data_IF_925170574992
#
_entry.id   IF_925170574992
#
_cell.length_a   1.000
_cell.length_b   1.000
_cell.length_c   1.000
_cell.angle_alpha   90.00
_cell.angle_beta   90.00
_cell.angle_gamma   90.00
#
_symmetry.space_group_name_H-M   'P 1'
#
loop_
_entity.id
_entity.type
_entity.pdbx_description
1 polymer ?
#
# COMPACT_ATOMS: atom_id res chain seq x y z
N UNK A 1 44.90 11.76 -39.91
CA UNK A 1 43.67 11.35 -40.25
C UNK A 1 43.49 10.15 -38.62
N UNK A 2 43.14 10.44 -37.64
CA UNK A 2 42.83 9.55 -36.84
C UNK A 2 41.50 8.64 -36.03
N UNK A 3 40.98 7.81 -36.51
CA UNK A 3 40.04 7.20 -36.39
C UNK A 3 40.01 6.30 -35.30
N UNK A 4 39.51 7.01 -33.91
CA UNK A 4 39.40 5.95 -32.79
C UNK A 4 38.16 5.70 -32.67
N UNK A 5 38.15 3.82 -32.88
CA UNK A 5 36.83 3.24 -32.68
C UNK A 5 36.84 2.92 -31.43
N UNK A 6 35.96 3.75 -30.68
CA UNK A 6 35.52 3.19 -29.31
C UNK A 6 34.94 2.05 -29.23
N UNK A 7 35.68 0.82 -28.90
CA UNK A 7 34.40 -0.36 -29.17
C UNK A 7 34.00 -0.23 -27.46
N UNK A 8 32.79 -0.36 -27.39
CA UNK A 8 32.20 -0.34 -26.18
C UNK A 8 31.71 -1.90 -25.80
N UNK A 9 32.28 -2.47 -24.90
CA UNK A 9 32.41 -4.06 -24.91
C UNK A 9 31.09 -3.28 -23.38
N UNK A 10 30.17 -4.23 -23.87
CA UNK A 10 29.24 -4.65 -22.60
C UNK A 10 29.24 -5.79 -22.25
N UNK A 11 29.56 -5.90 -20.98
CA UNK A 11 29.96 -7.30 -19.97
C UNK A 11 29.10 -7.46 -19.05
N UNK A 12 28.13 -8.41 -18.94
CA UNK A 12 27.49 -8.93 -18.23
C UNK A 12 28.03 -9.17 -17.58
N UNK A 13 27.89 -8.98 -16.02
CA UNK A 13 27.89 -9.06 -14.97
C UNK A 13 27.00 -10.18 -14.37
N UNK A 14 27.03 -11.19 -13.83
CA UNK A 14 26.21 -12.24 -12.98
C UNK A 14 26.30 -11.88 -11.70
N UNK A 15 25.50 -11.23 -11.10
CA UNK A 15 25.82 -11.53 -9.11
C UNK A 15 27.20 -11.72 -8.60
N UNK A 16 28.06 -10.18 -8.58
CA UNK A 16 29.22 -10.89 -7.78
C UNK A 16 28.87 -9.18 -6.37
N UNK A 17 30.26 -9.21 -6.11
CA UNK A 17 30.04 -8.74 -4.67
C UNK A 17 30.59 -6.94 -5.43
N UNK A 18 31.17 -6.95 -6.42
CA UNK A 18 30.83 -5.47 -6.91
C UNK A 18 29.33 -5.02 -7.44
N UNK A 19 28.17 -5.47 -7.57
CA UNK A 19 26.95 -5.92 -8.01
C UNK A 19 26.59 -5.28 -6.67
N UNK A 20 26.59 -5.70 -5.22
CA UNK A 20 26.68 -5.42 -4.25
C UNK A 20 26.80 -3.73 -3.66
N UNK A 21 28.00 -3.36 -4.20
CA UNK A 21 28.63 -1.92 -4.20
C UNK A 21 27.40 -0.86 -4.89
N UNK A 22 27.28 -0.84 -6.36
CA UNK A 22 26.47 -0.29 -7.37
C UNK A 22 24.91 -0.12 -6.68
N UNK A 23 24.46 -1.25 -6.23
CA UNK A 23 23.62 -1.43 -5.43
C UNK A 23 23.38 -0.36 -4.11
N UNK A 24 24.74 -0.13 -3.30
CA UNK A 24 24.34 0.97 -2.01
C UNK A 24 24.56 2.20 -2.41
N UNK A 25 25.18 2.78 -4.01
CA UNK A 25 24.80 3.68 -4.44
C UNK A 25 23.34 4.56 -4.52
N UNK A 26 22.52 4.23 -4.48
CA UNK A 26 20.96 4.55 -4.63
C UNK A 26 20.03 4.46 -3.62
N UNK A 27 20.66 3.99 -2.48
CA UNK A 27 20.01 3.39 -1.39
C UNK A 27 20.89 4.66 -0.03
N UNK A 28 19.76 5.40 0.60
CA UNK A 28 20.59 5.85 1.64
C UNK A 28 19.46 5.95 3.09
N UNK A 29 20.05 5.50 4.28
CA UNK A 29 19.93 5.11 4.85
C UNK A 29 20.09 6.61 6.41
N UNK A 30 18.94 6.50 7.05
CA UNK A 30 18.71 7.43 8.32
C UNK A 30 18.09 7.12 9.22
N UNK A 31 19.06 7.03 10.45
CA UNK A 31 19.50 6.10 11.54
C UNK A 31 19.41 6.89 12.63
N UNK A 32 19.12 6.37 13.83
CA UNK A 32 19.80 7.06 15.06
C UNK A 32 21.33 7.43 15.70
N UNK A 33 22.02 6.61 14.20
CA UNK A 33 23.19 6.52 14.46
C UNK A 33 23.78 7.93 13.52
N UNK A 34 23.48 8.05 12.35
CA UNK A 34 23.94 9.58 11.26
C UNK A 34 22.85 10.54 11.60
N UNK A 35 21.55 10.68 11.88
CA UNK A 35 20.85 11.51 12.49
C UNK A 35 20.62 11.30 14.11
N UNK A 36 19.61 12.78 13.88
CA UNK A 36 19.36 13.33 15.13
C UNK A 36 17.68 12.47 16.18
N UNK A 37 17.65 11.41 14.83
CA UNK A 37 16.27 10.78 15.27
C UNK A 37 16.81 10.25 16.52
N UNK A 38 16.06 9.99 17.95
CA UNK A 38 15.61 9.20 18.74
C UNK A 38 14.94 7.65 18.83
N UNK A 39 14.23 7.30 17.51
CA UNK A 39 14.06 6.17 17.91
C UNK A 39 14.06 5.98 15.75
N UNK A 40 14.28 4.50 15.70
CA UNK A 40 14.86 3.87 14.16
C UNK A 40 12.94 3.43 13.94
N UNK A 41 11.80 3.07 14.62
CA UNK A 41 10.84 2.88 13.90
C UNK A 41 9.67 4.06 13.31
N UNK A 42 10.01 4.80 12.13
CA UNK A 42 9.32 5.15 11.54
C UNK A 42 8.17 4.25 10.65
N UNK A 43 7.23 5.27 11.48
CA UNK A 43 5.47 4.97 11.06
C UNK A 43 4.81 5.30 10.24
N UNK A 44 5.45 6.39 9.73
CA UNK A 44 4.75 7.60 8.64
C UNK A 44 5.35 8.86 8.44
N UNK A 45 5.21 8.88 6.78
CA UNK A 45 6.31 10.03 5.98
C UNK A 45 4.96 10.80 5.04
N UNK A 46 5.22 11.99 5.48
CA UNK A 46 4.65 12.93 4.84
C UNK A 46 5.34 13.79 4.12
N UNK A 47 5.50 14.09 2.83
CA UNK A 47 6.52 15.15 1.74
C UNK A 47 5.28 16.26 1.56
N UNK A 48 5.40 17.51 2.30
CA UNK A 48 5.50 18.90 1.39
C UNK A 48 6.04 20.08 1.03
N UNK A 49 6.09 20.33 -0.18
CA UNK A 49 7.10 21.01 -0.67
C UNK A 49 8.78 21.01 -0.63
N UNK A 50 8.68 20.02 -0.84
CA UNK A 50 10.49 18.44 -0.65
C UNK A 50 10.65 18.38 0.80
N UNK A 51 10.26 19.04 1.80
CA UNK A 51 10.08 18.93 3.38
C UNK A 51 9.58 17.26 3.85
N UNK A 52 10.06 16.29 3.95
CA UNK A 52 9.91 15.23 4.50
C UNK A 52 9.58 15.29 6.46
N UNK A 53 8.66 15.51 6.69
CA UNK A 53 7.60 15.04 7.92
C UNK A 53 7.75 13.77 7.96
N UNK A 54 7.84 13.48 9.12
CA UNK A 54 8.68 11.98 9.58
C UNK A 54 8.39 11.71 10.73
N UNK A 55 6.97 10.77 11.13
CA UNK A 55 6.63 10.51 12.72
C UNK A 55 7.21 9.21 13.00
N UNK A 56 7.51 8.86 14.30
CA UNK A 56 8.49 7.73 14.60
C UNK A 56 7.61 7.66 15.96
N UNK A 57 7.92 6.20 16.66
CA UNK A 57 7.47 5.77 17.88
C UNK A 57 8.06 6.80 18.93
N UNK A 58 8.95 7.67 18.56
CA UNK A 58 9.46 8.54 20.13
C UNK A 58 9.98 10.19 19.13
N UNK A 59 9.09 10.98 18.54
CA UNK A 59 8.74 12.13 18.08
C UNK A 59 8.34 12.23 16.68
N UNK A 60 8.47 13.44 16.03
CA UNK A 60 8.21 14.00 14.86
C UNK A 60 9.23 15.25 14.41
N UNK A 61 9.76 14.90 13.24
CA UNK A 61 11.23 15.39 12.59
C UNK A 61 10.52 15.69 11.14
N UNK A 62 11.09 17.05 11.23
CA UNK A 62 11.57 17.34 9.36
C UNK A 62 12.61 17.46 8.79
N UNK A 63 12.59 16.96 7.60
CA UNK A 63 13.52 16.92 6.68
C UNK A 63 13.74 17.71 5.84
N UNK A 64 15.04 18.54 5.48
CA UNK A 64 14.43 19.31 3.86
C UNK A 64 15.61 19.01 3.56
N UNK A 65 16.47 17.76 3.40
CA UNK A 65 17.40 17.26 2.47
C UNK A 65 18.94 17.96 2.93
N UNK A 66 18.61 19.22 3.88
CA UNK A 66 20.25 19.65 4.30
C UNK A 66 20.32 19.58 6.00
N UNK A 67 18.98 19.60 6.57
CA UNK A 67 18.44 19.86 8.24
C UNK A 67 17.66 19.16 8.91
N UNK A 68 17.68 18.78 9.90
CA UNK A 68 16.53 18.33 10.81
C UNK A 68 16.06 19.42 11.79
N UNK A 69 14.50 19.05 11.81
CA UNK A 69 14.66 19.67 12.97
C UNK A 69 13.33 19.02 14.05
N UNK A 70 13.52 18.92 15.63
CA UNK A 70 12.66 18.41 15.90
C UNK A 70 11.43 18.94 16.48
N UNK A 71 10.40 18.00 16.04
CA UNK A 71 9.38 18.71 16.86
C UNK A 71 8.13 18.40 17.96
N UNK A 72 9.35 16.75 18.52
CA UNK A 72 9.01 16.25 19.38
C UNK A 72 7.72 17.27 20.51
N UNK A 73 8.83 17.76 21.09
CA UNK A 73 7.79 18.87 22.51
C UNK A 73 7.06 19.59 22.10
N UNK A 74 6.21 19.54 20.87
CA UNK A 74 5.06 20.34 20.83
C UNK A 74 3.89 19.18 20.71
N UNK A 75 3.82 17.72 20.57
CA UNK A 75 2.95 16.44 20.33
C UNK A 75 2.32 16.61 21.68
N UNK A 76 1.03 15.87 21.53
CA UNK A 76 0.58 15.44 23.22
C UNK A 76 0.92 14.33 23.34
N UNK A 77 1.48 13.36 22.62
CA UNK A 77 2.31 12.14 23.15
C UNK A 77 3.55 11.60 21.45
N UNK A 78 4.48 11.14 21.91
CA UNK A 78 5.68 11.20 21.31
C UNK A 78 5.37 10.50 19.94
N UNK A 79 4.85 8.81 20.36
CA UNK A 79 4.48 7.98 19.14
C UNK A 79 3.33 9.04 18.15
N UNK A 80 3.91 8.90 16.86
CA UNK A 80 3.08 9.42 15.51
C UNK A 80 3.01 8.34 15.09
N UNK A 81 1.29 8.37 15.07
CA UNK A 81 0.61 7.34 14.26
C UNK A 81 0.63 7.30 12.39
N UNK A 82 0.52 8.38 11.79
CA UNK A 82 0.10 9.00 10.78
C UNK A 82 0.29 10.75 10.91
N UNK A 83 0.77 11.12 9.38
CA UNK A 83 0.68 12.39 8.96
C UNK A 83 -0.18 12.64 7.97
N UNK A 84 -1.10 13.78 8.44
CA UNK A 84 -1.75 14.10 6.91
C UNK A 84 -1.92 15.77 7.02
N UNK A 85 -2.07 16.11 5.46
CA UNK A 85 -2.37 17.40 5.09
C UNK A 85 -3.49 17.93 4.63
N UNK A 86 -4.15 19.13 4.91
CA UNK A 86 -5.72 19.40 4.35
C UNK A 86 -5.35 20.69 3.35
N UNK A 87 -6.35 20.83 2.75
CA UNK A 87 -6.86 21.78 1.51
C UNK A 87 -5.74 23.06 1.76
N UNK A 88 -5.89 23.48 3.04
CA UNK A 88 -5.02 24.83 3.37
C UNK A 88 -3.81 24.77 3.95
N UNK A 89 -3.41 23.73 3.56
CA UNK A 89 -2.04 23.72 4.13
C UNK A 89 -1.62 23.05 5.79
N UNK A 90 -2.50 22.89 6.55
CA UNK A 90 -2.71 22.58 7.71
C UNK A 90 -1.40 21.11 7.89
N UNK A 91 -0.88 20.89 8.63
CA UNK A 91 0.04 19.40 9.13
C UNK A 91 -0.92 19.08 10.51
N UNK A 92 -1.56 17.80 10.22
CA UNK A 92 -2.37 16.77 11.64
C UNK A 92 -0.82 15.85 11.48
N UNK A 93 -0.93 15.74 12.55
CA UNK A 93 -0.28 14.50 13.55
C UNK A 93 -1.00 14.04 14.42
N UNK A 94 -1.23 12.67 14.27
CA UNK A 94 -2.03 11.40 15.01
C UNK A 94 -0.99 10.85 15.69
N UNK A 95 -1.31 10.88 16.90
CA UNK A 95 -0.73 10.16 17.81
C UNK A 95 -1.43 8.81 19.34
N UNK A 96 -0.92 8.65 19.72
CA UNK A 96 -1.41 8.10 20.83
C UNK A 96 -2.22 8.47 22.20
N UNK A 97 -1.78 10.22 21.99
CA UNK A 97 -2.82 10.94 22.82
C UNK A 97 -3.63 12.11 22.34
N UNK A 98 -4.26 11.66 20.77
CA UNK A 98 -4.46 12.65 20.41
C UNK A 98 -3.86 12.88 19.15
N UNK A 99 -4.32 14.26 18.52
CA UNK A 99 -3.54 14.90 17.51
C UNK A 99 -3.04 16.23 17.84
N UNK A 100 -2.07 16.97 16.90
CA UNK A 100 -1.77 18.23 17.21
C UNK A 100 -1.84 18.75 16.00
N UNK A 101 -2.38 19.81 15.23
CA UNK A 101 -2.01 20.91 13.99
C UNK A 101 -1.17 22.05 13.81
N UNK A 102 -0.78 21.86 12.83
CA UNK A 102 0.27 23.02 12.59
C UNK A 102 0.25 23.88 11.27
N UNK A 103 -0.39 25.02 11.27
CA UNK A 103 -0.92 25.97 10.57
C UNK A 103 0.01 26.46 9.69
N UNK A 104 1.07 25.90 9.86
CA UNK A 104 2.41 27.31 9.02
C UNK A 104 3.41 28.29 10.18
N UNK A 105 2.43 28.32 11.76
CA UNK A 105 2.85 29.53 12.14
C UNK A 105 3.02 29.28 13.60
N UNK A 106 1.91 28.13 14.52
CA UNK A 106 1.67 27.13 15.68
C UNK A 106 1.10 26.61 15.54
N UNK A 107 1.37 25.87 16.96
CA UNK A 107 0.40 24.45 16.94
C UNK A 107 -0.36 24.35 17.70
N UNK A 108 -1.66 23.69 17.61
CA UNK A 108 -2.64 23.51 18.27
C UNK A 108 -2.85 21.67 18.53
N UNK A 109 -3.32 21.69 19.85
CA UNK A 109 -3.58 20.54 20.63
C UNK A 109 -4.72 19.86 20.34
N UNK A 110 -5.61 18.83 19.83
CA UNK A 110 -6.70 17.98 20.17
C UNK A 110 -6.82 16.87 20.95
N UNK A 111 -7.15 16.80 22.20
CA UNK A 111 -6.66 15.72 23.29
C UNK A 111 -8.37 15.22 24.19
N UNK A 112 -8.22 13.80 24.62
CA UNK A 112 -9.50 13.87 25.66
C UNK A 112 -9.47 14.66 26.68
N UNK A 113 -8.75 15.75 26.57
CA UNK A 113 -9.13 16.78 28.00
C UNK A 113 -9.70 18.05 27.07
N UNK A 114 -9.68 18.19 25.86
CA UNK A 114 -10.29 19.86 25.50
C UNK A 114 -11.36 19.11 23.95
N UNK A 115 -11.73 18.18 24.23
CA UNK A 115 -12.38 17.17 22.82
C UNK A 115 -13.06 15.70 23.46
N UNK A 116 -13.94 15.11 22.22
CA UNK A 116 -15.03 13.97 22.90
C UNK A 116 -13.80 13.02 21.90
N UNK A 117 -12.92 13.34 20.70
CA UNK A 117 -12.00 12.57 20.74
C UNK A 117 -11.17 11.80 21.62
N UNK A 118 -10.86 10.58 21.81
CA UNK A 118 -10.94 9.52 22.61
C UNK A 118 -8.72 9.91 22.44
N UNK A 119 -8.13 8.82 23.14
CA UNK A 119 -6.83 8.58 23.02
C UNK A 119 -6.53 7.73 21.77
N UNK A 120 -5.43 7.91 21.11
CA UNK A 120 -4.80 6.98 20.01
C UNK A 120 -5.69 7.50 18.53
N UNK A 121 -5.49 8.50 17.87
CA UNK A 121 -5.63 8.68 16.63
C UNK A 121 -5.13 7.87 15.97
N UNK A 122 -5.43 7.11 15.05
CA UNK A 122 -4.72 6.34 14.03
C UNK A 122 -4.45 7.13 12.90
N UNK A 123 -5.42 7.72 12.01
CA UNK A 123 -5.51 8.39 10.85
C UNK A 123 -6.40 9.75 10.52
N UNK A 124 -5.99 10.49 9.67
CA UNK A 124 -7.04 11.76 9.42
C UNK A 124 -7.07 11.97 7.90
N UNK A 125 -8.33 11.98 7.42
CA UNK A 125 -8.16 12.28 6.11
C UNK A 125 -9.81 13.28 5.58
N UNK A 126 -9.11 14.06 4.44
CA UNK A 126 -10.55 14.75 4.18
C UNK A 126 -11.32 14.94 3.38
N UNK A 127 -12.21 15.46 3.08
CA UNK A 127 -13.06 15.46 1.88
C UNK A 127 -12.98 16.45 1.04
N UNK A 128 -14.10 16.59 -0.19
CA UNK A 128 -14.10 17.94 -1.00
C UNK A 128 -13.92 19.11 -0.22
N UNK A 129 -14.83 19.46 0.86
CA UNK A 129 -14.94 20.28 1.53
C UNK A 129 -14.28 20.85 2.39
N UNK A 130 -13.25 19.89 2.78
CA UNK A 130 -12.08 19.70 3.71
C UNK A 130 -12.47 19.90 5.07
N UNK A 131 -13.63 19.00 5.21
CA UNK A 131 -14.28 18.42 6.56
C UNK A 131 -13.21 16.83 6.76
N UNK A 132 -12.68 16.69 7.99
CA UNK A 132 -11.71 15.85 8.69
C UNK A 132 -12.69 14.57 8.85
N UNK A 133 -12.02 13.28 8.62
CA UNK A 133 -12.81 11.95 9.06
C UNK A 133 -11.76 11.86 9.77
N UNK A 134 -11.72 11.10 10.82
CA UNK A 134 -10.48 11.17 12.18
C UNK A 134 -10.96 9.88 12.65
N UNK A 135 -9.95 8.47 12.45
CA UNK A 135 -10.00 7.47 12.49
C UNK A 135 -9.49 7.16 14.08
N UNK A 136 -9.84 6.47 15.11
CA UNK A 136 -9.54 6.34 16.46
C UNK A 136 -9.27 4.48 16.55
N UNK A 137 -8.99 4.23 17.74
CA UNK A 137 -9.05 2.79 18.61
C UNK A 137 -10.00 2.89 19.09
N UNK A 138 -11.49 3.81 19.17
CA UNK A 138 -12.91 3.97 19.69
C UNK A 138 -14.07 4.11 18.51
N UNK A 139 -13.34 4.60 17.13
CA UNK A 139 -14.10 4.53 15.96
C UNK A 139 -13.76 5.55 15.15
N UNK A 140 -14.68 6.00 14.56
CA UNK A 140 -14.87 7.07 13.45
C UNK A 140 -15.53 8.41 13.95
N UNK A 141 -14.63 9.54 13.81
CA UNK A 141 -15.04 10.93 14.36
C UNK A 141 -15.34 11.64 13.22
N UNK A 142 -16.16 12.97 13.11
CA UNK A 142 -15.84 14.06 11.97
C UNK A 142 -15.98 15.65 12.36
N UNK A 143 -14.90 16.23 11.70
CA UNK A 143 -14.93 17.38 12.33
C UNK A 143 -14.59 18.48 11.14
N UNK A 144 -15.78 19.36 11.54
CA UNK A 144 -16.18 20.58 10.73
C UNK A 144 -16.35 21.35 10.75
N UNK A 145 -15.87 22.62 10.68
CA UNK A 145 -15.98 24.04 11.34
C UNK A 145 -15.87 24.16 13.17
N UNK A 146 -14.76 23.38 13.47
CA UNK A 146 -13.97 23.39 14.77
C UNK A 146 -15.52 22.59 15.78
N UNK A 147 -16.40 22.07 15.16
CA UNK A 147 -17.00 20.70 15.82
C UNK A 147 -16.79 19.56 15.38
N UNK A 148 -16.80 18.49 16.31
CA UNK A 148 -16.20 17.38 16.39
C UNK A 148 -18.15 16.23 16.55
N UNK A 149 -17.97 15.15 15.97
CA UNK A 149 -19.12 14.57 16.32
C UNK A 149 -18.78 13.10 15.65
N UNK A 150 -19.10 12.06 16.26
CA UNK A 150 -19.35 10.53 15.98
C UNK A 150 -19.82 10.46 14.99
N UNK A 151 -19.44 9.43 14.34
CA UNK A 151 -19.54 8.82 13.46
C UNK A 151 -20.14 7.29 13.25
N UNK A 152 -18.94 6.69 14.28
CA UNK A 152 -19.49 5.69 14.00
C UNK A 152 -18.44 4.90 15.86
N UNK A 153 -18.80 4.23 16.07
CA UNK A 153 -18.15 4.08 17.44
C UNK A 153 -18.78 2.87 18.03
N UNK A 154 -18.01 1.96 18.99
CA UNK A 154 -18.32 0.23 19.21
C UNK A 154 -19.91 0.20 19.40
N UNK A 155 -20.84 1.24 19.49
CA UNK A 155 -22.15 0.55 19.80
C UNK A 155 -22.74 0.40 18.55
N UNK A 156 -22.32 0.88 17.58
CA UNK A 156 -22.58 0.58 16.03
C UNK A 156 -22.49 -0.79 15.78
N UNK A 157 -21.22 -1.89 16.14
CA UNK A 157 -20.98 -2.95 15.36
C UNK A 157 -21.13 -4.22 16.33
N UNK A 158 -20.90 -5.20 16.31
CA UNK A 158 -20.62 -6.68 16.60
C UNK A 158 -19.50 -6.97 16.24
N UNK A 159 -18.73 -7.17 16.96
CA UNK A 159 -18.43 -7.26 18.52
C UNK A 159 -17.80 -5.54 18.43
N UNK A 160 -18.42 -5.43 20.06
CA UNK A 160 -17.84 -3.97 20.90
C UNK A 160 -16.68 -3.13 20.74
N UNK A 161 -15.77 -3.58 19.56
CA UNK A 161 -14.75 -2.21 19.79
C UNK A 161 -14.18 -2.68 18.21
N UNK A 162 -14.53 -1.29 17.62
CA UNK A 162 -13.99 -0.37 16.33
C UNK A 162 -12.94 0.21 16.11
N UNK A 163 -11.63 0.02 15.90
CA UNK A 163 -10.08 0.58 15.93
C UNK A 163 -10.10 0.76 14.40
N UNK A 164 -10.84 2.04 13.78
CA UNK A 164 -10.64 2.28 12.33
C UNK A 164 -8.99 2.73 12.34
N UNK A 165 -8.52 2.24 11.54
CA UNK A 165 -6.73 1.80 11.40
C UNK A 165 -6.60 2.86 10.29
N UNK A 166 -6.87 2.53 9.02
CA UNK A 166 -7.14 3.34 8.22
C UNK A 166 -8.33 3.77 7.09
N UNK A 167 -8.04 5.13 6.29
CA UNK A 167 -9.43 5.70 5.49
C UNK A 167 -8.95 5.70 4.16
N UNK A 168 -9.84 6.09 3.63
CA UNK A 168 -9.63 6.35 1.93
C UNK A 168 -11.11 6.79 1.36
N UNK A 169 -10.60 8.13 0.41
CA UNK A 169 -11.78 8.30 -0.38
C UNK A 169 -12.21 7.45 -1.60
N UNK A 170 -13.19 6.73 -1.96
CA UNK A 170 -13.47 6.54 -3.36
C UNK A 170 -14.94 7.21 -3.78
N UNK A 171 -14.75 7.92 -4.57
CA UNK A 171 -15.63 8.84 -4.56
C UNK A 171 -16.31 9.73 -3.48
N UNK A 172 -17.60 9.81 -3.87
CA UNK A 172 -18.24 10.23 -2.23
C UNK A 172 -18.13 9.52 -1.20
N UNK A 173 -17.69 8.08 -1.34
CA UNK A 173 -17.93 7.24 -0.25
C UNK A 173 -16.41 7.16 0.46
N UNK A 174 -16.67 6.99 1.58
CA UNK A 174 -15.46 7.00 2.85
C UNK A 174 -15.15 5.09 2.64
N UNK A 175 -14.15 5.21 1.95
CA UNK A 175 -13.70 3.71 2.88
C UNK A 175 -12.95 3.58 4.17
N UNK A 176 -13.16 2.85 5.11
CA UNK A 176 -12.55 2.54 6.59
C UNK A 176 -12.71 1.26 7.01
N UNK A 177 -11.09 1.25 6.77
CA UNK A 177 -9.94 0.01 7.62
C UNK A 177 -10.23 -0.38 8.57
N UNK A 178 -10.71 -1.21 8.92
CA UNK A 178 -10.55 -1.59 10.65
C UNK A 178 -9.44 -2.12 11.46
N UNK A 179 -9.05 -2.62 12.28
CA UNK A 179 -8.44 -3.71 13.08
C UNK A 179 -9.93 -4.84 13.36
N UNK A 180 -10.06 -5.81 12.95
CA UNK A 180 -11.01 -6.94 12.96
C UNK A 180 -12.39 -6.75 12.92
N UNK A 181 -12.56 -6.06 12.64
CA UNK A 181 -14.32 -5.38 12.19
C UNK A 181 -14.65 -5.26 10.84
N UNK A 182 -13.58 -5.99 10.02
CA UNK A 182 -13.80 -5.53 8.15
C UNK A 182 -13.89 -4.53 7.77
N UNK A 183 -14.09 -4.36 6.40
CA UNK A 183 -14.19 -3.25 5.70
C UNK A 183 -15.45 -2.26 5.52
N UNK A 184 -15.38 -1.15 6.26
CA UNK A 184 -16.58 -0.48 5.88
C UNK A 184 -16.72 0.60 4.63
N UNK A 185 -17.68 0.94 4.16
CA UNK A 185 -18.16 1.98 3.08
C UNK A 185 -19.15 2.59 3.64
N UNK A 186 -19.07 3.94 3.62
CA UNK A 186 -19.55 5.46 4.17
C UNK A 186 -19.83 5.99 3.29
N UNK A 187 -21.49 6.03 3.20
CA UNK A 187 -21.90 7.12 1.85
C UNK A 187 -23.19 7.44 2.02
N UNK A 188 -23.56 8.78 2.07
CA UNK A 188 -25.16 9.45 3.02
C UNK A 188 -25.24 8.54 4.40
N UNK A 189 -24.57 9.13 5.46
CA UNK A 189 -24.41 8.76 6.81
C UNK A 189 -25.51 7.12 6.78
N UNK A 190 -24.94 6.43 5.97
CA UNK A 190 -25.21 4.64 5.69
C UNK A 190 -23.62 4.35 5.54
N UNK A 191 -23.80 2.83 6.99
CA UNK A 191 -22.32 2.60 6.22
C UNK A 191 -22.40 1.06 5.37
N UNK A 192 -21.92 0.48 4.80
CA UNK A 192 -22.28 -0.84 4.35
C UNK A 192 -20.96 -1.70 4.55
N UNK A 193 -21.33 -3.33 5.01
CA UNK A 193 -19.78 -3.57 5.64
C UNK A 193 -19.30 -5.33 4.84
N UNK A 194 -18.35 -5.17 5.01
CA UNK A 194 -17.26 -6.67 4.18
C UNK A 194 -16.74 -6.98 5.20
N UNK A 195 -17.11 -8.11 5.46
CA UNK A 195 -16.16 -8.98 6.42
C UNK A 195 -16.24 -10.85 5.98
N UNK A 196 -15.40 -11.54 6.47
CA UNK A 196 -15.36 -13.02 6.58
C UNK A 196 -16.60 -13.79 6.34
N UNK A 197 -17.67 -13.21 6.76
CA UNK A 197 -19.16 -13.46 6.49
C UNK A 197 -19.54 -13.15 4.74
N UNK A 198 -18.77 -12.39 4.43
CA UNK A 198 -19.46 -11.95 2.76
C UNK A 198 -18.39 -11.52 2.28
N UNK A 199 -17.29 -12.41 2.10
CA UNK A 199 -16.36 -12.57 1.37
C UNK A 199 -15.27 -12.19 1.29
N UNK A 200 -14.75 -10.79 2.51
CA UNK A 200 -13.45 -10.61 2.94
C UNK A 200 -12.68 -11.55 3.72
N UNK A 201 -11.64 -11.94 3.15
CA UNK A 201 -10.64 -13.23 3.94
C UNK A 201 -9.92 -12.58 4.88
N UNK A 202 -10.12 -11.53 5.36
CA UNK A 202 -9.19 -11.04 6.40
C UNK A 202 -9.65 -9.65 6.62
N UNK A 203 -10.57 -10.05 8.50
CA UNK A 203 -11.15 -8.56 8.47
C UNK A 203 -10.61 -7.48 9.36
N UNK A 204 -9.34 -7.07 9.23
CA UNK A 204 -8.32 -6.34 9.45
C UNK A 204 -7.62 -5.42 8.09
N UNK A 205 -7.73 -4.49 8.07
CA UNK A 205 -6.95 -4.03 6.49
C UNK A 205 -5.56 -2.77 7.49
N UNK A 206 -4.63 -2.92 6.87
CA UNK A 206 -3.49 -2.10 7.62
C UNK A 206 -3.34 -0.79 6.96
N UNK A 207 -3.42 -0.87 5.83
CA UNK A 207 -3.82 0.32 4.99
C UNK A 207 -4.83 0.52 3.53
N UNK A 208 -5.44 1.41 2.75
CA UNK A 208 -5.85 1.23 1.73
C UNK A 208 -5.56 2.37 0.56
N UNK A 209 -6.14 1.96 -0.15
CA UNK A 209 -5.42 2.81 -1.63
C UNK A 209 -6.66 2.45 -2.98
N UNK A 210 -6.91 3.34 -3.16
CA UNK A 210 -8.00 3.85 -4.24
C UNK A 210 -7.17 3.70 -5.50
N UNK A 211 -7.37 2.66 -6.18
CA UNK A 211 -6.62 3.24 -7.93
C UNK A 211 -7.52 3.15 -8.52
N UNK A 212 -8.00 3.95 -9.33
CA UNK A 212 -9.28 3.98 -10.57
C UNK A 212 -10.33 4.17 -10.09
N UNK A 213 -11.14 2.92 -10.30
CA UNK A 213 -12.10 2.23 -9.54
C UNK A 213 -12.34 1.27 -8.73
N UNK A 214 -11.10 0.69 -8.22
CA UNK A 214 -11.13 -0.50 -7.53
C UNK A 214 -10.03 -0.24 -6.37
N UNK A 215 -10.70 -1.15 -5.07
CA UNK A 215 -10.09 -0.81 -3.82
C UNK A 215 -8.90 -1.64 -3.83
N UNK A 216 -7.84 -1.25 -2.93
CA UNK A 216 -6.59 -2.00 -2.85
C UNK A 216 -6.19 -1.95 -1.02
N UNK A 217 -6.39 -3.23 -0.34
CA UNK A 217 -6.64 -3.33 1.28
C UNK A 217 -4.97 -4.53 1.05
N UNK A 218 -3.92 -3.89 2.23
CA UNK A 218 -2.96 -4.76 2.61
C UNK A 218 -3.80 -5.12 3.99
N UNK A 219 -3.41 -6.72 4.08
CA UNK A 219 -3.97 -7.10 5.58
C UNK A 219 -2.68 -7.86 6.45
N UNK A 220 -2.73 -7.91 7.41
CA UNK A 220 -1.94 -8.63 8.16
C UNK A 220 -1.68 -10.45 8.23
N UNK A 221 -2.78 -10.81 7.41
CA UNK A 221 -2.24 -12.24 6.90
C UNK A 221 -2.76 -13.06 5.70
N UNK A 222 -3.92 -11.98 5.02
CA UNK A 222 -4.89 -12.47 3.87
C UNK A 222 -3.89 -12.57 2.42
N UNK A 223 -2.84 -11.27 2.35
CA UNK A 223 -1.98 -10.74 1.62
C UNK A 223 -2.79 -9.44 1.38
N UNK A 224 -2.75 -9.05 -0.09
CA UNK A 224 -3.05 -7.90 -1.06
C UNK A 224 -4.82 -8.69 -1.47
N UNK A 225 -5.42 -7.41 -0.91
CA UNK A 225 -7.20 -7.67 -1.99
C UNK A 225 -7.23 -6.83 -2.56
N UNK A 226 -7.84 -7.14 -3.34
CA UNK A 226 -8.89 -5.92 -4.39
C UNK A 226 -10.04 -6.13 -4.18
N UNK A 227 -11.02 -4.74 -3.78
CA UNK A 227 -12.47 -5.00 -4.23
C UNK A 227 -12.51 -4.13 -5.28
N UNK A 228 -13.51 -4.92 -6.48
CA UNK A 228 -13.63 -4.54 -7.68
C UNK A 228 -14.70 -4.09 -7.28
N UNK A 229 -15.08 -2.83 -8.91
CA UNK A 229 -16.50 -2.61 -9.08
C UNK A 229 -17.65 -3.45 -9.08
N UNK A 230 -17.12 -4.46 -9.65
CA UNK A 230 -18.10 -5.73 -9.97
C UNK A 230 -18.99 -5.72 -8.28
N UNK A 231 -18.00 -5.96 -7.15
CA UNK A 231 -18.29 -5.89 -6.00
C UNK A 231 -17.37 -7.84 -5.59
N UNK A 232 -16.89 -7.64 -6.35
CA UNK A 232 -16.09 -9.27 -5.92
C UNK A 232 -14.54 -8.50 -5.68
N UNK A 233 -13.99 -9.93 -4.75
CA UNK A 233 -12.72 -9.66 -4.14
C UNK A 233 -11.88 -10.12 -5.06
N UNK A 234 -10.21 -9.82 -5.70
CA UNK A 234 -9.58 -10.31 -5.49
C UNK A 234 -8.48 -10.64 -4.74
N UNK A 235 -7.90 -11.77 -4.69
CA UNK A 235 -6.50 -12.22 -3.83
C UNK A 235 -5.50 -12.59 -4.13
N UNK A 236 -4.07 -11.87 -3.62
CA UNK A 236 -3.03 -12.08 -3.96
C UNK A 236 -2.10 -12.44 -2.83
N UNK A 237 -1.84 -13.67 -2.48
CA UNK A 237 -1.23 -14.72 -1.14
C UNK A 237 -0.77 -15.43 -2.10
N UNK A 238 0.39 -16.42 -0.70
CA UNK A 238 1.37 -17.38 -0.80
C UNK A 238 0.43 -18.67 -1.28
N UNK A 239 -0.60 -18.61 -0.81
CA UNK A 239 -2.15 -20.09 -1.14
C UNK A 239 -2.25 -19.66 -2.26
N UNK A 240 -2.68 -18.36 -3.12
CA UNK A 240 -2.65 -18.48 -4.57
C UNK A 240 -2.28 -18.53 -5.40
N UNK A 241 -0.79 -17.88 -5.05
CA UNK A 241 1.19 -17.51 -5.94
C UNK A 241 2.01 -17.73 -5.08
N UNK A 242 2.89 -18.87 -5.87
CA UNK A 242 3.82 -19.68 -5.39
C UNK A 242 4.92 -18.49 -5.11
N UNK A 243 4.97 -17.53 -6.03
CA UNK A 243 5.94 -16.30 -5.73
C UNK A 243 5.75 -15.32 -5.36
N UNK A 244 4.65 -15.12 -4.12
CA UNK A 244 4.22 -13.90 -3.90
C UNK A 244 4.95 -14.03 -2.51
N UNK A 245 5.63 -12.16 -2.54
CA UNK A 245 6.50 -12.39 -1.54
C UNK A 245 6.37 -12.74 0.27
N UNK A 246 4.81 -11.81 0.34
CA UNK A 246 4.14 -12.06 1.49
C UNK A 246 2.90 -11.75 2.06
N UNK A 247 2.62 -12.56 2.54
CA UNK A 247 1.24 -12.37 3.39
C UNK A 247 0.84 -11.41 4.87
N UNK A 248 1.92 -11.21 4.69
CA UNK A 248 1.67 -9.99 6.05
C UNK A 248 1.98 -8.69 5.23
N UNK A 249 1.57 -7.50 5.17
CA UNK A 249 1.39 -6.63 4.55
C UNK A 249 1.15 -5.60 5.29
N UNK A 250 1.77 -4.17 5.48
CA UNK A 250 1.69 -2.87 6.03
C UNK A 250 0.97 -1.64 5.15
N UNK A 251 1.64 -1.48 4.29
CA UNK A 251 1.48 -0.20 3.33
C UNK A 251 1.79 -0.94 2.01
N UNK A 252 0.52 -0.05 1.33
CA UNK A 252 0.36 0.06 -0.12
C UNK A 252 1.02 1.54 -0.88
N UNK A 253 1.82 1.87 -1.87
CA UNK A 253 1.25 2.69 -2.55
C UNK A 253 1.55 2.86 -3.81
N UNK A 254 1.24 3.57 -4.73
CA UNK A 254 0.44 3.72 -5.89
C UNK A 254 1.74 4.85 -7.08
N UNK A 255 2.22 4.41 -7.46
CA UNK A 255 3.34 5.37 -8.73
C UNK A 255 2.67 4.42 -10.38
N UNK A 256 1.87 5.48 -10.94
CA UNK A 256 0.91 5.07 -12.19
C UNK A 256 0.72 3.66 -12.51
N UNK A 257 1.05 2.69 -12.92
CA UNK A 257 0.42 1.50 -13.36
C UNK A 257 1.59 0.48 -11.96
N UNK A 258 2.61 1.09 -11.46
CA UNK A 258 3.00 -0.14 -10.30
C UNK A 258 2.47 0.46 -8.97
N UNK A 259 2.44 -0.52 -8.57
CA UNK A 259 1.74 -0.47 -6.99
C UNK A 259 3.64 -0.83 -5.91
N UNK A 260 3.56 -0.20 -4.79
CA UNK A 260 5.09 -0.74 -4.30
C UNK A 260 4.20 -1.19 -2.66
N UNK A 261 4.61 -1.98 -2.39
CA UNK A 261 4.03 -2.82 -0.69
C UNK A 261 5.04 -3.77 -0.29
N UNK A 262 4.65 -3.15 1.06
CA UNK A 262 5.69 -3.17 2.72
C UNK A 262 5.17 -4.09 3.19
N UNK A 263 5.71 -5.00 3.67
CA UNK A 263 5.85 -6.19 4.84
C UNK A 263 6.31 -6.23 5.41
N UNK A 264 5.89 -7.05 6.77
CA UNK A 264 6.30 -7.43 7.61
C UNK A 264 7.82 -8.67 7.47
N UNK A 265 8.60 -8.10 7.63
CA UNK A 265 9.53 -9.89 7.73
C UNK A 265 10.27 -9.59 6.09
N UNK A 266 9.35 -9.21 5.05
CA UNK A 266 9.54 -9.88 3.54
C UNK A 266 10.43 -8.35 2.57
N UNK A 267 10.65 -7.42 3.48
CA UNK A 267 11.06 -6.13 2.93
C UNK A 267 9.44 -5.38 1.88
N UNK A 268 9.95 -4.90 1.19
CA UNK A 268 8.45 -4.44 -0.28
C UNK A 268 9.13 -5.19 -1.13
N UNK A 269 7.70 -4.93 -1.81
CA UNK A 269 7.82 -5.17 -3.71
C UNK A 269 7.40 -4.23 -4.00
N UNK A 270 7.62 -4.16 -5.19
CA UNK A 270 6.90 -3.93 -6.87
C UNK A 270 5.62 -4.70 -6.84
N UNK A 271 4.69 -4.30 -7.40
CA UNK A 271 3.23 -5.41 -7.88
C UNK A 271 2.90 -4.64 -9.06
N UNK A 272 2.74 -5.23 -10.25
CA UNK A 272 2.06 -4.80 -11.45
C UNK A 272 0.90 -6.00 -11.60
N UNK A 273 -0.26 -5.62 -11.93
CA UNK A 273 -1.05 -6.61 -12.30
C UNK A 273 -1.64 -6.37 -13.94
N UNK A 274 -1.54 -6.90 -15.09
CA UNK A 274 -1.33 -6.84 -15.99
C UNK A 274 -1.99 -7.96 -16.80
N UNK A 275 -3.38 -7.98 -17.42
CA UNK A 275 -3.90 -9.33 -17.85
C UNK A 275 -4.09 -10.32 -17.20
N UNK A 276 -3.68 -9.88 -15.59
CA UNK A 276 -4.01 -10.72 -15.14
C UNK A 276 -2.75 -11.65 -14.65
N UNK A 277 -1.63 -11.48 -14.99
CA UNK A 277 -0.14 -11.64 -14.69
C UNK A 277 0.41 -11.21 -13.81
N UNK A 278 0.30 -11.32 -12.50
CA UNK A 278 1.09 -10.53 -11.55
C UNK A 278 2.55 -10.71 -11.63
N UNK A 279 3.36 -9.47 -11.61
CA UNK A 279 4.78 -9.29 -11.75
C UNK A 279 5.04 -8.53 -10.21
N UNK A 280 6.01 -9.39 -9.64
CA UNK A 280 6.70 -8.67 -8.60
C UNK A 280 8.06 -9.02 -8.54
N UNK A 281 8.84 -7.56 -8.02
CA UNK A 281 10.11 -8.14 -7.81
C UNK A 281 10.35 -7.13 -6.14
N UNK A 282 11.11 -8.07 -5.52
CA UNK A 282 11.18 -7.68 -3.88
C UNK A 282 12.61 -7.37 -3.46
N UNK A 283 12.62 -6.35 -2.53
CA UNK A 283 13.86 -5.78 -1.86
C UNK A 283 13.76 -6.05 -0.81
N UNK A 284 14.96 -6.01 -0.07
CA UNK A 284 14.63 -7.07 1.52
C UNK A 284 16.45 -6.50 1.83
N UNK A 285 16.91 -7.06 2.98
CA UNK A 285 17.92 -6.69 3.62
C UNK A 285 19.32 -7.45 2.92
N UNK A 286 18.85 -8.22 2.43
CA UNK A 286 19.45 -9.55 1.50
C UNK A 286 20.18 -9.26 0.15
N UNK A 287 19.33 -8.74 -0.98
CA UNK A 287 18.78 -8.34 -1.59
C UNK A 287 18.60 -6.94 -2.42
N UNK A 288 19.02 -5.98 -1.68
CA UNK A 288 19.02 -4.69 -1.48
C UNK A 288 19.69 -3.67 -0.87
N UNK A 289 19.76 -2.23 -0.78
CA UNK A 289 19.90 -1.23 0.34
C UNK A 289 19.13 -1.06 1.32
N UNK A 290 18.11 -2.21 1.54
CA UNK A 290 16.87 -1.53 2.87
C UNK A 290 17.09 -2.34 3.86
N UNK A 291 17.95 -1.51 5.31
CA UNK A 291 18.31 -1.61 6.16
C UNK A 291 17.55 -2.43 7.22
N UNK A 292 15.97 -2.88 6.92
CA UNK A 292 14.92 -3.72 7.84
C UNK A 292 14.12 -4.22 7.16
N UNK A 293 13.38 -5.14 7.07
CA UNK A 293 12.37 -6.14 6.39
C UNK A 293 11.18 -5.88 6.87
N UNK A 294 10.73 -5.30 7.84
CA UNK A 294 9.91 -4.67 8.52
C UNK A 294 9.37 -2.95 7.95
N UNK A 295 8.43 -3.01 6.57
CA UNK A 295 8.17 -2.18 5.87
C UNK A 295 7.15 -1.41 6.37
N UNK A 296 6.79 -0.15 6.77
CA UNK A 296 5.50 0.30 7.24
C UNK A 296 5.29 1.41 6.69
N UNK A 297 5.56 1.94 5.87
CA UNK A 297 5.37 3.01 5.09
C UNK A 297 6.25 3.40 3.80
N UNK A 298 5.68 4.00 2.68
CA UNK A 298 6.52 4.14 1.88
C UNK A 298 5.64 5.60 1.09
N UNK A 299 6.63 6.46 0.95
CA UNK A 299 5.86 8.16 0.21
C UNK A 299 7.54 8.51 -1.19
N UNK A 300 6.85 9.03 -2.18
CA UNK A 300 7.44 9.14 -3.31
C UNK A 300 7.93 10.71 -3.20
N UNK A 301 8.92 11.13 -3.40
CA UNK A 301 9.03 12.70 -4.55
C UNK A 301 9.55 12.57 -5.32
N UNK A 302 10.28 14.01 -6.30
CA UNK A 302 10.60 13.83 -7.64
C UNK A 302 11.54 12.95 -7.83
N UNK A 303 12.23 12.79 -7.12
CA UNK A 303 13.90 11.60 -7.18
C UNK A 303 13.57 10.44 -7.09
N UNK A 304 12.96 9.93 -5.99
CA UNK A 304 12.86 8.59 -5.29
C UNK A 304 11.65 8.59 -4.08
N UNK A 305 11.90 7.53 -3.78
CA UNK A 305 11.10 6.83 -2.61
C UNK A 305 11.70 6.37 -1.33
N UNK A 306 10.99 7.20 -0.37
CA UNK A 306 11.33 7.31 1.26
C UNK A 306 10.24 6.39 1.85
N UNK A 307 11.31 5.26 2.22
CA UNK A 307 10.62 3.78 2.74
C UNK A 307 10.92 4.17 4.47
N UNK A 308 9.68 4.28 4.84
CA UNK A 308 9.74 4.04 6.82
C UNK A 308 9.93 2.28 6.88
N UNK A 309 10.96 1.71 8.05
CA UNK A 309 10.98 0.78 8.04
C UNK A 309 10.94 0.88 9.87
N UNK A 310 11.20 -0.61 10.59
CA UNK A 310 11.57 -0.41 11.89
C UNK A 310 12.96 -0.43 12.43
N UNK A 311 13.79 -0.37 11.34
CA UNK A 311 15.29 -0.22 11.59
C UNK A 311 15.31 1.27 11.02
N UNK A 312 14.75 2.28 10.59
CA UNK A 312 15.20 3.72 10.43
C UNK A 312 14.55 4.13 8.69
N UNK A 313 14.02 4.85 8.88
CA UNK A 313 13.96 5.83 7.25
C UNK A 313 15.02 5.67 6.11
N UNK A 314 14.79 5.33 5.07
CA UNK A 314 15.71 4.71 3.82
C UNK A 314 15.34 5.34 2.31
N UNK A 315 15.92 6.26 1.87
CA UNK A 315 15.50 7.04 0.59
C UNK A 315 15.93 5.92 -0.43
N UNK A 316 15.78 5.94 -1.61
CA UNK A 316 15.89 5.16 -2.62
C UNK A 316 15.41 5.56 -3.92
N UNK A 317 16.36 5.49 -4.95
CA UNK A 317 16.59 6.92 -5.87
C UNK A 317 17.06 6.24 -7.21
N UNK A 318 17.05 5.15 -7.39
CA UNK A 318 17.31 4.36 -8.99
C UNK A 318 15.81 3.41 -9.41
N UNK A 319 15.06 4.38 -10.52
CA UNK A 319 13.78 3.93 -10.88
C UNK A 319 14.72 2.87 -12.68
N UNK A 320 15.55 3.51 -12.82
CA UNK A 320 16.29 2.82 -14.34
C UNK A 320 16.99 1.51 -13.73
N UNK A 321 17.50 0.68 -13.27
CA UNK A 321 17.37 -0.52 -13.12
C UNK A 321 16.68 -1.80 -12.39
N UNK A 322 15.11 -0.98 -12.19
CA UNK A 322 14.06 -2.37 -11.97
C UNK A 322 13.64 -2.96 -13.28
N UNK A 323 13.82 -1.80 -14.42
CA UNK A 323 13.47 -2.43 -15.63
C UNK A 323 14.08 -3.04 -16.98
N UNK A 324 15.51 -3.65 -15.77
CA UNK A 324 16.46 -4.78 -16.58
C UNK A 324 15.93 -6.38 -15.89
N UNK A 325 15.25 -6.86 -15.32
CA UNK A 325 15.05 -7.94 -15.16
C UNK A 325 13.66 -8.44 -14.76
N UNK A 326 13.02 -9.04 -15.88
CA UNK A 326 12.84 -9.84 -16.11
C UNK A 326 12.30 -10.33 -17.39
N UNK A 327 12.56 -11.16 -18.04
CA UNK A 327 12.63 -11.31 -19.30
C UNK A 327 10.92 -11.53 -18.72
N UNK A 328 9.85 -11.12 -19.52
CA UNK A 328 8.34 -11.55 -19.33
C UNK A 328 8.25 -12.20 -19.98
N UNK A 329 8.18 -13.53 -20.08
CA UNK A 329 7.44 -14.56 -20.44
C UNK A 329 6.33 -14.63 -20.52
N UNK A 330 5.54 -13.45 -21.27
CA UNK A 330 4.27 -13.11 -21.21
C UNK A 330 3.60 -14.62 -22.16
N UNK A 331 2.78 -15.44 -21.58
CA UNK A 331 1.92 -15.89 -22.73
C UNK A 331 1.38 -15.16 -22.99
N UNK A 332 0.66 -14.22 -24.26
CA UNK A 332 0.06 -12.98 -24.87
C UNK A 332 -1.17 -13.92 -25.28
N UNK A 333 -2.21 -13.61 -24.45
CA UNK A 333 -3.31 -14.53 -24.68
C UNK A 333 -4.56 -13.36 -25.64
N UNK A 334 -5.26 -13.86 -26.47
CA UNK A 334 -6.16 -12.65 -26.71
C UNK A 334 -7.53 -13.75 -26.75
N UNK A 335 -8.65 -12.48 -26.28
CA UNK A 335 -10.29 -12.64 -26.19
C UNK A 335 -10.54 -12.31 -27.45
N UNK A 336 -11.50 -12.86 -27.99
CA UNK A 336 -12.19 -12.86 -29.50
C UNK A 336 -13.56 -13.85 -29.50
N UNK A 337 -14.69 -13.03 -29.66
CA UNK A 337 -15.85 -14.13 -29.52
C UNK A 337 -15.88 -15.49 -28.82
N UNK A 338 -15.59 -14.95 -27.19
CA UNK A 338 -15.68 -15.75 -26.45
C UNK A 338 -14.45 -16.97 -26.51
N UNK A 339 -13.54 -16.56 -26.84
CA UNK A 339 -12.28 -17.37 -27.52
C UNK A 339 -11.34 -16.92 -26.96
N UNK A 340 -10.66 -17.48 -25.86
CA UNK A 340 -9.21 -17.58 -25.13
C UNK A 340 -8.22 -18.19 -25.84
N UNK A 341 -7.58 -17.58 -26.54
CA UNK A 341 -6.65 -18.09 -27.23
C UNK A 341 -5.33 -17.82 -26.73
N UNK A 342 -4.03 -18.83 -27.02
CA UNK A 342 -2.94 -18.51 -26.79
C UNK A 342 -1.25 -18.92 -28.00
N UNK A 343 -0.43 -18.30 -27.98
CA UNK A 343 0.44 -18.15 -28.85
C UNK A 343 0.70 -19.67 -29.74
N UNK A 344 0.98 -20.06 -28.37
CA UNK A 344 0.99 -21.62 -28.46
C UNK A 344 0.41 -22.65 -27.43
N UNK A 345 -0.02 -24.27 -28.39
CA UNK A 345 -0.65 -25.38 -27.27
C UNK A 345 0.16 -25.11 -25.97
N UNK A 346 -0.79 -25.47 -24.75
CA UNK A 346 -0.62 -25.53 -23.71
C UNK A 346 -1.85 -26.08 -22.61
N UNK A 347 -1.55 -26.26 -21.28
CA UNK A 347 -2.53 -26.73 -20.90
C UNK A 347 -3.39 -25.48 -20.07
N UNK A 348 -4.46 -25.40 -20.12
CA UNK A 348 -5.05 -24.45 -20.03
C UNK A 348 -6.62 -24.64 -18.89
N UNK A 349 -6.37 -24.17 -17.43
CA UNK A 349 -7.12 -24.36 -16.72
C UNK A 349 -8.15 -22.39 -15.96
N UNK A 350 -9.34 -23.33 -15.99
CA UNK A 350 -10.01 -21.73 -15.83
C UNK A 350 -10.26 -22.38 -14.33
N UNK A 351 -10.60 -21.42 -13.33
CA UNK A 351 -11.41 -20.97 -12.33
C UNK A 351 -11.92 -20.49 -11.88
N UNK A 352 -13.06 -20.00 -10.80
CA UNK A 352 -13.84 -18.99 -10.55
C UNK A 352 -12.51 -18.34 -9.58
N UNK A 353 -13.17 -16.52 -9.03
CA UNK A 353 -12.62 -16.50 -8.12
C UNK A 353 -12.21 -16.85 -6.62
N UNK A 354 -13.51 -17.82 -6.42
CA UNK A 354 -12.84 -18.69 -4.97
C UNK A 354 -12.20 -19.80 -5.14
N UNK A 355 -11.06 -19.77 -6.31
CA UNK A 355 -10.31 -20.76 -6.69
C UNK A 355 -10.81 -22.67 -7.23
N UNK A 356 -12.29 -22.29 -7.16
CA UNK A 356 -12.68 -23.91 -7.50
C UNK A 356 -12.31 -24.09 -9.31
N UNK A 357 -12.15 -25.07 -9.68
CA UNK A 357 -11.73 -25.53 -11.25
C UNK A 357 -13.06 -25.44 -11.82
N UNK A 358 -13.29 -24.44 -12.60
CA UNK A 358 -14.45 -24.72 -14.02
C UNK A 358 -14.41 -25.15 -14.94
N UNK A 359 -12.93 -25.61 -15.72
CA UNK A 359 -12.95 -25.72 -16.61
C UNK A 359 -11.29 -26.48 -16.51
N UNK A 360 -10.92 -26.79 -17.66
CA UNK A 360 -9.41 -27.83 -17.86
C UNK A 360 -9.64 -28.09 -19.46
N UNK A 361 -7.99 -27.83 -20.22
CA UNK A 361 -7.96 -28.36 -21.36
C UNK A 361 -6.39 -28.56 -21.57
N UNK A 362 -6.14 -29.98 -22.13
CA UNK A 362 -4.68 -30.19 -21.89
C UNK A 362 -4.35 -30.35 -23.50
N UNK A 363 -3.02 -29.70 -23.94
CA UNK A 363 -1.88 -29.40 -25.26
C UNK A 363 -3.44 -28.06 -26.03
N UNK A 364 -4.03 -27.40 -25.71
CA UNK A 364 -4.49 -26.64 -26.78
C UNK A 364 -4.07 -24.80 -26.24
N UNK A 365 -4.48 -24.56 -27.86
CA UNK A 365 -4.04 -23.33 -28.04
C UNK A 365 -5.44 -22.47 -28.40
N UNK A 366 -6.14 -22.82 -27.90
CA UNK A 366 -7.34 -21.82 -27.59
C UNK A 366 -8.89 -23.17 -27.13
N UNK A 367 -9.51 -21.91 -26.08
CA UNK A 367 -10.71 -23.06 -25.56
C UNK A 367 -11.95 -21.66 -26.16
N UNK A 368 -13.02 -22.23 -25.88
CA UNK A 368 -14.44 -21.72 -25.93
C UNK A 368 -14.74 -21.54 -25.23
N UNK A 369 -15.11 -20.34 -24.48
CA UNK A 369 -15.66 -19.65 -23.18
C UNK A 369 -17.26 -19.55 -22.96
N UNK A 370 -17.59 -19.97 -23.99
CA UNK A 370 -19.35 -19.95 -24.17
C UNK A 370 -20.49 -20.70 -22.72
N UNK A 371 -19.01 -21.00 -22.28
CA UNK A 371 -19.74 -21.94 -21.50
C UNK A 371 -19.80 -21.50 -19.88
N UNK A 372 -18.72 -20.17 -19.54
CA UNK A 372 -18.91 -19.79 -18.40
C UNK A 372 -19.81 -18.18 -18.62
N UNK A 373 -20.49 -18.00 -17.67
CA UNK A 373 -21.20 -17.10 -17.39
C UNK A 373 -20.57 -15.65 -17.19
N UNK A 374 -21.16 -14.95 -17.61
CA UNK A 374 -20.46 -13.08 -17.53
C UNK A 374 -19.94 -13.30 -16.19
N UNK A 375 -18.66 -12.66 -15.94
CA UNK A 375 -18.23 -12.59 -14.67
C UNK A 375 -16.68 -12.79 -15.14
N UNK A 376 -15.77 -12.56 -13.49
CA UNK A 376 -14.27 -12.89 -13.28
C UNK A 376 -13.74 -14.06 -13.04
N UNK A 377 -12.89 -14.76 -13.77
CA UNK A 377 -12.24 -15.71 -13.45
C UNK A 377 -11.19 -15.58 -13.42
N UNK A 378 -10.27 -16.69 -13.26
CA UNK A 378 -8.68 -17.14 -13.22
C UNK A 378 -8.29 -17.93 -14.17
N UNK A 379 -7.44 -17.20 -15.39
CA UNK A 379 -7.37 -18.70 -16.25
C UNK A 379 -5.95 -18.55 -15.34
N UNK A 380 -5.64 -20.30 -15.91
CA UNK A 380 -4.21 -20.62 -16.06
C UNK A 380 -3.60 -21.29 -17.44
N UNK A 381 -2.42 -21.22 -17.84
CA UNK A 381 -1.88 -21.19 -19.09
C UNK A 381 -0.23 -22.31 -18.98
N UNK A 382 -0.37 -23.23 -18.22
CA UNK A 382 1.04 -23.97 -18.14
C UNK A 382 1.52 -23.29 -16.90
N UNK A 383 1.03 -23.25 -15.75
CA UNK A 383 1.27 -22.80 -14.50
C UNK A 383 1.61 -20.94 -14.70
N UNK A 384 0.88 -20.33 -15.43
CA UNK A 384 0.89 -18.74 -15.86
C UNK A 384 -0.69 -18.47 -15.61
N UNK A 385 -0.76 -17.77 -14.09
CA UNK A 385 -2.18 -17.63 -14.42
C UNK A 385 -2.69 -16.04 -14.68
N UNK A 386 -4.30 -15.47 -14.75
CA UNK A 386 -4.15 -14.54 -15.54
C UNK A 386 -5.68 -14.46 -15.63
N UNK A 387 -6.33 -13.11 -14.73
CA UNK A 387 -7.55 -12.29 -14.61
C UNK A 387 -8.28 -12.93 -16.05
N UNK A 388 -9.44 -13.22 -16.40
CA UNK A 388 -9.84 -13.75 -17.16
C UNK A 388 -11.46 -12.84 -16.80
N UNK A 389 -11.91 -11.42 -17.88
CA UNK A 389 -13.00 -11.07 -17.56
C UNK A 389 -14.18 -11.17 -18.47
N UNK A 390 -15.60 -11.88 -18.51
CA UNK A 390 -16.34 -12.34 -19.35
C UNK A 390 -17.32 -11.34 -19.42
N UNK A 391 -17.03 -9.73 -20.35
CA UNK A 391 -18.51 -9.06 -20.32
C UNK A 391 -19.91 -9.61 -21.46
#
# INVERSE_FOLDING_TARGET
>A
MSFNKTILIWIMFQLGPLGALFAQGNWQSFTTENTILVDNQINDVLIVDGVKWIGTNWGLYTYDNTSWIDYTDVLPHPLVNSISKDKEGNIYVCTLSGMAIYNGGSWETITSQNSIITNHVNEVVFDEDNTAYIGTIDGLFKMSDGNISIVLDSSSLEPSFINVRCLTFKGDSLCIGTVNGGLGYLYNDSIGWYNANNGLIDNTSTDILVDKENLWITTPYGGLISHLLDGNFLIFNTGFFNDWPSNSLNTIYNDDDMFYVGSSGGGFFSFSYEFGVQNTNTFNTENSGLINDYVLCIEKDELGYWIGTEGGLVYWTDISSVNKSNHVNKPTYNIFNNRLTFPFKGDITVYSLDGKRVFSAYNKSSVNLSFLTRGSYISDFNNSRSVLILN
#
